data_IF_334744014155
#
_entry.id   IF_334744014155
#
_cell.length_a   1.000
_cell.length_b   1.000
_cell.length_c   1.000
_cell.angle_alpha   90.00
_cell.angle_beta   90.00
_cell.angle_gamma   90.00
#
_symmetry.space_group_name_H-M   'P 1'
#
loop_
_entity.id
_entity.type
_entity.pdbx_description
1 polymer ?
#
# COMPACT_ATOMS: atom_id res chain seq x y z
N UNK A 1 2.41 -10.67 -24.37
CA UNK A 1 1.88 -12.03 -24.85
C UNK A 1 1.92 -13.35 -24.82
N UNK A 2 0.92 -13.45 -24.51
CA UNK A 2 0.08 -14.90 -23.87
C UNK A 2 0.94 -15.88 -23.72
N UNK A 3 1.82 -16.53 -24.64
CA UNK A 3 2.71 -17.65 -24.73
C UNK A 3 3.96 -17.60 -23.93
N UNK A 4 4.57 -16.09 -23.47
CA UNK A 4 5.62 -15.51 -22.81
C UNK A 4 4.84 -16.11 -21.05
N UNK A 5 4.00 -15.74 -20.60
CA UNK A 5 2.96 -15.53 -19.67
C UNK A 5 2.51 -17.24 -19.06
N UNK A 6 2.51 -18.41 -20.45
CA UNK A 6 2.55 -19.56 -19.81
C UNK A 6 3.57 -20.30 -19.37
N UNK A 7 4.85 -19.84 -20.34
CA UNK A 7 5.93 -20.46 -20.05
C UNK A 7 6.45 -19.78 -18.70
N UNK A 8 6.26 -19.20 -18.55
CA UNK A 8 6.85 -18.30 -17.17
C UNK A 8 6.06 -18.97 -15.78
N UNK A 9 4.96 -19.40 -16.33
CA UNK A 9 4.35 -20.80 -15.16
C UNK A 9 4.86 -22.05 -14.73
N UNK A 10 5.72 -21.84 -15.81
CA UNK A 10 6.05 -23.59 -16.10
C UNK A 10 6.79 -24.22 -15.70
N UNK A 11 7.94 -22.78 -15.50
CA UNK A 11 9.45 -22.95 -15.31
C UNK A 11 10.32 -22.21 -14.64
N UNK A 12 10.53 -21.87 -13.12
CA UNK A 12 11.68 -21.15 -12.55
C UNK A 12 12.59 -21.20 -13.20
N UNK A 13 13.61 -21.42 -14.19
CA UNK A 13 14.75 -21.24 -14.94
C UNK A 13 14.34 -20.55 -16.15
N UNK A 14 12.98 -20.32 -17.07
CA UNK A 14 12.55 -19.45 -17.66
C UNK A 14 12.07 -18.31 -17.00
N UNK A 15 11.07 -18.36 -15.84
CA UNK A 15 11.34 -16.88 -15.12
C UNK A 15 12.15 -16.28 -14.67
N UNK A 16 12.88 -16.76 -14.80
CA UNK A 16 14.85 -16.24 -14.11
C UNK A 16 15.27 -15.71 -15.61
N UNK A 17 14.73 -16.17 -16.43
CA UNK A 17 15.62 -15.50 -17.54
C UNK A 17 15.00 -14.44 -18.64
N UNK A 18 13.60 -14.24 -18.11
CA UNK A 18 12.75 -13.39 -18.84
C UNK A 18 12.63 -12.22 -17.67
N UNK A 19 12.30 -12.32 -16.97
CA UNK A 19 11.99 -11.46 -15.43
C UNK A 19 13.31 -11.19 -14.52
N UNK A 20 14.29 -11.56 -14.97
CA UNK A 20 15.68 -11.48 -14.07
C UNK A 20 15.52 -12.21 -12.45
N UNK A 21 16.59 -11.73 -11.81
CA UNK A 21 16.38 -12.77 -10.47
C UNK A 21 16.89 -11.28 -9.17
N UNK A 22 16.24 -11.65 -8.54
CA UNK A 22 16.49 -10.14 -7.32
C UNK A 22 17.84 -10.27 -6.83
N UNK A 23 18.79 -8.93 -6.89
CA UNK A 23 19.75 -8.37 -6.50
C UNK A 23 20.24 -7.88 -5.45
N UNK A 24 20.95 -8.35 -4.58
CA UNK A 24 21.36 -7.76 -3.50
C UNK A 24 21.77 -6.55 -3.56
N UNK A 25 21.55 -5.55 -3.13
CA UNK A 25 22.20 -3.88 -3.62
C UNK A 25 22.58 -3.07 -2.26
N UNK A 26 21.91 -3.48 -0.88
CA UNK A 26 22.90 -3.36 0.25
C UNK A 26 23.13 -4.64 1.30
N UNK A 27 24.02 -5.19 1.44
CA UNK A 27 24.88 -6.17 2.30
C UNK A 27 25.24 -6.03 3.42
N UNK A 28 24.62 -6.12 4.92
CA UNK A 28 25.05 -5.46 6.08
C UNK A 28 25.42 -3.83 6.15
N UNK A 29 24.40 -3.37 5.78
CA UNK A 29 24.71 -2.09 5.76
C UNK A 29 25.75 -1.29 4.31
N UNK A 30 26.21 -2.29 3.93
CA UNK A 30 26.94 -1.32 2.92
C UNK A 30 26.06 -1.51 1.39
N UNK A 31 26.75 -0.29 0.54
CA UNK A 31 26.13 -0.62 -1.00
C UNK A 31 27.02 -1.62 -1.26
N UNK A 32 26.94 -2.34 -2.43
CA UNK A 32 27.20 -3.14 -3.63
C UNK A 32 27.28 -2.63 -4.80
N UNK A 33 28.23 -1.70 -4.85
CA UNK A 33 28.39 -0.85 -6.13
C UNK A 33 28.52 -1.83 -7.51
N UNK A 34 29.11 -2.73 -7.43
CA UNK A 34 29.10 -3.34 -8.23
C UNK A 34 27.71 -4.61 -8.85
N UNK A 35 27.00 -4.36 -8.20
CA UNK A 35 25.43 -5.12 -8.18
C UNK A 35 24.55 -3.86 -8.32
N UNK A 36 24.51 -2.66 -8.09
CA UNK A 36 23.95 -1.74 -8.58
C UNK A 36 24.34 -1.49 -10.16
N UNK A 37 25.46 -1.14 -10.46
CA UNK A 37 26.21 -0.76 -12.20
C UNK A 37 25.67 -1.76 -12.99
N UNK A 38 25.50 -3.39 -12.98
CA UNK A 38 25.32 -4.49 -13.11
C UNK A 38 23.63 -4.39 -13.61
N UNK A 39 22.94 -3.75 -13.02
CA UNK A 39 21.29 -3.77 -13.08
C UNK A 39 20.88 -2.70 -13.71
N UNK A 40 21.86 -1.76 -14.02
CA UNK A 40 21.76 0.04 -13.96
C UNK A 40 20.97 0.85 -12.85
N UNK A 41 20.83 0.07 -11.59
CA UNK A 41 20.24 0.86 -10.63
C UNK A 41 20.76 1.62 -10.22
N UNK A 42 20.91 3.14 -10.08
CA UNK A 42 21.43 4.70 -9.88
C UNK A 42 20.98 4.58 -8.25
N UNK A 43 21.98 5.54 -7.56
CA UNK A 43 22.00 5.93 -6.05
C UNK A 43 20.36 7.21 -6.01
N UNK A 44 20.29 7.94 -6.88
CA UNK A 44 18.98 8.34 -6.66
C UNK A 44 17.82 7.65 -6.47
N UNK A 45 17.57 6.25 -7.51
CA UNK A 45 16.83 5.70 -7.46
C UNK A 45 16.17 4.84 -6.21
N UNK A 46 17.65 4.68 -5.29
CA UNK A 46 17.98 3.58 -3.81
C UNK A 46 17.41 4.65 -3.28
N UNK A 47 17.62 5.99 -3.24
CA UNK A 47 17.13 6.64 -2.15
C UNK A 47 15.83 7.11 -2.52
N UNK A 48 14.76 7.01 -3.80
CA UNK A 48 13.77 7.09 -3.60
C UNK A 48 12.84 5.79 -2.89
N UNK A 49 13.49 4.62 -3.07
CA UNK A 49 12.63 3.63 -2.91
C UNK A 49 12.41 3.35 -1.68
N UNK A 50 14.05 3.78 -0.83
CA UNK A 50 14.09 3.71 0.21
C UNK A 50 13.26 4.73 1.82
N UNK A 51 12.95 5.99 0.66
CA UNK A 51 12.34 7.03 1.11
C UNK A 51 10.39 6.42 1.33
N UNK A 52 9.99 5.78 -0.20
CA UNK A 52 9.10 5.46 -0.32
C UNK A 52 8.61 4.08 1.21
N UNK A 53 9.57 3.95 1.88
CA UNK A 53 9.23 2.82 2.53
C UNK A 53 9.41 3.22 4.36
N UNK A 54 9.75 4.25 3.99
CA UNK A 54 9.67 5.21 5.64
C UNK A 54 11.29 5.50 5.73
N UNK A 55 12.26 5.16 5.22
CA UNK A 55 13.96 5.13 5.77
C UNK A 55 14.31 5.77 5.21
N UNK A 56 15.31 6.94 5.88
CA UNK A 56 15.74 8.39 5.57
C UNK A 56 17.30 8.07 5.40
N UNK A 57 17.27 7.07 6.54
CA UNK A 57 19.17 6.83 6.79
C UNK A 57 19.56 5.40 6.22
N UNK A 58 20.41 5.31 5.62
CA UNK A 58 21.20 4.06 5.38
C UNK A 58 22.15 3.26 6.28
N UNK A 59 21.96 4.01 7.18
CA UNK A 59 22.42 3.48 8.72
C UNK A 59 21.58 2.39 9.15
N UNK A 60 20.41 2.47 9.03
CA UNK A 60 19.07 1.24 9.29
C UNK A 60 19.21 0.44 8.76
N UNK A 61 19.45 0.48 7.36
CA UNK A 61 19.39 -0.58 6.24
C UNK A 61 20.56 -1.71 6.32
N UNK A 62 19.77 -2.96 6.77
CA UNK A 62 20.67 -3.88 6.84
C UNK A 62 21.03 -4.57 5.79
N UNK A 63 20.33 -5.32 5.23
CA UNK A 63 19.79 -5.26 3.55
C UNK A 63 18.78 -4.45 2.50
N UNK A 64 19.14 -4.61 1.50
CA UNK A 64 18.09 -3.92 0.66
C UNK A 64 18.27 -4.88 -1.26
N UNK A 65 16.98 -5.28 -1.51
CA UNK A 65 17.39 -6.20 -2.56
C UNK A 65 16.52 -5.18 -3.47
N UNK A 66 17.01 -5.44 -5.44
CA UNK A 66 16.34 -4.97 -6.34
C UNK A 66 15.25 -6.41 -6.53
N UNK A 67 14.27 -6.15 -6.61
CA UNK A 67 13.33 -7.56 -7.29
C UNK A 67 13.08 -7.20 -8.46
N UNK A 68 12.54 -8.03 -8.74
CA UNK A 68 12.09 -8.59 -10.37
C UNK A 68 11.46 -7.98 -10.89
N UNK A 69 10.38 -7.28 -10.04
CA UNK A 69 9.55 -5.87 -10.46
C UNK A 69 10.08 -4.59 -10.55
N UNK A 70 11.11 -4.13 -10.15
CA UNK A 70 12.32 -3.25 -9.86
C UNK A 70 12.00 -2.24 -8.97
N UNK A 71 11.26 -3.08 -8.05
CA UNK A 71 10.57 -2.62 -6.64
C UNK A 71 12.00 -2.92 -5.52
N UNK A 72 12.32 -2.00 -4.35
CA UNK A 72 13.27 -2.78 -3.75
C UNK A 72 12.62 -2.74 -2.31
N UNK A 73 13.03 -4.44 -1.81
CA UNK A 73 12.90 -4.85 -0.57
C UNK A 73 13.74 -4.38 0.38
N UNK A 74 13.29 -4.06 1.59
CA UNK A 74 14.24 -3.29 2.83
C UNK A 74 14.27 -3.96 4.13
N UNK A 75 15.24 -4.50 4.76
CA UNK A 75 15.64 -5.22 5.65
C UNK A 75 15.92 -4.75 6.65
N UNK A 76 15.67 -4.00 7.70
CA UNK A 76 16.36 -2.68 8.50
C UNK A 76 17.41 -3.47 9.42
N UNK A 77 18.16 -2.82 10.29
CA UNK A 77 18.73 -3.76 11.51
C UNK A 77 17.58 -3.72 12.51
N UNK A 78 17.44 -4.51 13.33
CA UNK A 78 16.78 -4.72 14.50
C UNK A 78 16.64 -3.75 15.45
N UNK A 79 17.19 -3.45 15.47
CA UNK A 79 17.55 -1.67 16.60
C UNK A 79 16.54 -0.49 15.58
N UNK A 80 16.48 -0.62 14.35
CA UNK A 80 15.75 0.37 13.57
C UNK A 80 14.60 -0.15 13.23
N UNK A 81 14.03 -1.28 13.15
CA UNK A 81 12.81 -2.00 12.91
C UNK A 81 11.35 -1.06 14.47
N UNK A 82 10.32 -1.06 13.33
CA UNK A 82 9.12 -0.62 14.38
C UNK A 82 9.26 -1.68 15.43
N UNK A 83 8.89 -1.13 16.68
CA UNK A 83 8.18 -2.28 17.48
C UNK A 83 6.78 -2.41 17.12
N UNK A 84 6.60 -3.45 17.10
CA UNK A 84 5.01 -4.52 17.89
C UNK A 84 4.75 -3.99 18.81
N UNK A 85 3.43 -4.40 19.22
CA UNK A 85 2.67 -4.65 20.68
C UNK A 85 3.17 -5.70 21.56
N UNK A 86 3.60 -7.10 20.53
CA UNK A 86 3.93 -7.91 20.61
C UNK A 86 5.19 -7.80 21.49
N UNK A 87 6.28 -7.49 20.66
CA UNK A 87 7.68 -7.26 20.83
C UNK A 87 7.93 -6.28 22.24
N UNK A 88 6.70 -5.41 22.99
CA UNK A 88 6.94 -5.04 23.95
C UNK A 88 5.57 -5.46 25.17
N UNK A 89 5.39 -7.02 24.81
CA UNK A 89 4.68 -7.31 25.71
C UNK A 89 3.27 -7.31 25.94
N UNK A 90 2.43 -5.85 25.18
CA UNK A 90 1.38 -6.11 25.10
C UNK A 90 0.56 -6.83 23.62
N UNK A 91 -0.91 -7.12 24.78
CA UNK A 91 -1.54 -7.59 23.96
C UNK A 91 -2.76 -7.11 23.58
N UNK A 92 -2.41 -6.70 22.54
CA UNK A 92 -3.65 -6.19 22.07
C UNK A 92 -4.80 -6.59 21.22
N UNK A 93 -6.22 -6.30 21.25
CA UNK A 93 -7.20 -6.74 19.87
C UNK A 93 -7.13 -6.38 19.03
N UNK A 94 -7.15 -7.24 17.80
CA UNK A 94 -7.21 -7.30 16.43
C UNK A 94 -7.94 -6.22 16.19
N UNK A 95 -8.79 -5.09 15.96
CA UNK A 95 -9.38 -4.31 15.56
C UNK A 95 -9.12 -3.05 14.38
N UNK A 96 -8.48 -3.73 13.59
CA UNK A 96 -7.94 -3.90 11.92
C UNK A 96 -9.59 -3.50 11.28
N UNK A 97 -9.90 -3.19 10.45
CA UNK A 97 -10.97 -2.91 9.79
C UNK A 97 -11.11 -2.09 8.18
N UNK A 98 -11.58 -2.68 7.01
CA UNK A 98 -11.65 -2.34 5.86
C UNK A 98 -12.14 -1.25 5.43
N UNK A 99 -12.37 -0.25 5.50
CA UNK A 99 -12.83 0.87 4.88
C UNK A 99 -13.28 0.66 3.22
N UNK A 100 -14.74 0.85 3.20
CA UNK A 100 -15.08 0.51 2.31
C UNK A 100 -15.84 1.57 1.08
N UNK A 101 -15.47 2.69 0.37
CA UNK A 101 -15.56 3.28 -0.22
C UNK A 101 -17.15 3.75 -1.02
N UNK A 102 -18.12 4.47 -0.18
CA UNK A 102 -19.46 4.34 -0.47
C UNK A 102 -20.07 5.57 -1.68
N UNK A 103 -19.52 6.68 -1.13
CA UNK A 103 -19.48 7.83 -2.27
C UNK A 103 -18.32 8.18 -2.58
N UNK A 104 -18.19 8.43 -3.81
CA UNK A 104 -16.88 9.21 -4.18
C UNK A 104 -17.50 10.38 -5.37
N UNK A 105 -16.38 11.27 -4.85
CA UNK A 105 -17.08 12.85 -5.47
C UNK A 105 -18.21 13.19 -5.87
N UNK A 106 -19.45 12.84 -5.07
CA UNK A 106 -20.95 13.11 -5.44
C UNK A 106 -21.51 11.99 -5.83
N UNK A 107 -20.88 10.73 -6.40
CA UNK A 107 -21.41 9.66 -7.05
C UNK A 107 -21.54 8.52 -6.06
N UNK A 108 -22.83 7.63 -6.28
CA UNK A 108 -22.91 6.67 -5.01
C UNK A 108 -22.78 5.49 -5.74
N UNK A 109 -21.68 4.71 -4.67
CA UNK A 109 -21.03 3.50 -5.38
C UNK A 109 -21.69 2.28 -4.87
N UNK A 110 -23.25 1.91 -5.93
CA UNK A 110 -23.91 1.11 -4.93
C UNK A 110 -23.90 -0.24 -4.72
N UNK A 111 -22.87 -0.77 -5.70
CA UNK A 111 -22.18 -1.98 -5.27
C UNK A 111 -21.18 -2.24 -4.30
N UNK A 112 -20.58 -1.40 -3.73
CA UNK A 112 -19.75 -1.30 -3.02
C UNK A 112 -20.72 -0.86 -1.62
N UNK A 113 -22.15 0.12 -1.61
CA UNK A 113 -22.73 -0.14 -0.63
C UNK A 113 -23.63 -1.36 -0.24
N UNK A 114 -23.70 -2.39 -1.20
CA UNK A 114 -24.72 -3.63 -0.87
C UNK A 114 -22.84 -4.49 -0.59
N UNK A 115 -22.38 -4.52 -1.10
CA UNK A 115 -21.06 -4.98 -0.92
C UNK A 115 -20.90 -5.11 1.06
N UNK A 116 -21.07 -3.97 2.18
CA UNK A 116 -20.67 -3.60 2.72
C UNK A 116 -22.31 -3.77 3.92
N UNK A 117 -23.32 -4.33 3.27
CA UNK A 117 -24.96 -4.71 3.63
C UNK A 117 -25.37 -3.59 3.84
N UNK A 118 -25.16 -2.59 3.52
CA UNK A 118 -25.77 -1.11 3.46
C UNK A 118 -26.59 -0.68 2.11
N UNK A 119 -27.66 0.27 1.96
CA UNK A 119 -29.07 0.54 1.81
C UNK A 119 -28.86 1.97 0.85
N UNK A 120 -29.76 2.42 0.29
CA UNK A 120 -29.94 4.11 -0.02
C UNK A 120 -30.20 5.00 1.31
N UNK A 121 -31.05 3.67 2.26
CA UNK A 121 -32.08 4.23 2.82
C UNK A 121 -31.08 4.92 4.47
N UNK A 122 -30.11 3.67 4.59
CA UNK A 122 -29.16 3.83 5.27
C UNK A 122 -28.28 5.16 4.62
N UNK A 123 -27.67 5.27 3.61
CA UNK A 123 -26.97 6.76 3.07
C UNK A 123 -27.47 7.85 3.12
N UNK A 124 -29.27 7.80 3.29
CA UNK A 124 -29.75 8.95 3.34
C UNK A 124 -29.63 9.33 4.86
N UNK A 125 -29.89 8.49 5.91
CA UNK A 125 -29.54 8.69 7.12
C UNK A 125 -28.64 9.18 7.55
N UNK A 126 -27.23 8.24 6.91
CA UNK A 126 -25.72 9.45 7.33
C UNK A 126 -25.93 10.99 6.17
N UNK A 127 -26.13 10.95 5.63
CA UNK A 127 -25.95 12.46 4.81
C UNK A 127 -27.03 13.45 6.02
N UNK A 128 -28.51 12.83 6.71
CA UNK A 128 -29.43 13.80 7.31
C UNK A 128 -28.43 13.84 8.73
N UNK A 129 -27.86 13.11 9.44
CA UNK A 129 -26.94 13.07 10.49
C UNK A 129 -25.68 14.33 10.20
N UNK A 130 -25.61 14.41 9.13
CA UNK A 130 -24.47 15.46 8.52
C UNK A 130 -25.12 16.76 8.19
N UNK A 131 -26.09 17.21 7.99
CA UNK A 131 -26.85 18.17 7.31
C UNK A 131 -26.69 18.21 6.03
N UNK A 132 -26.42 17.19 5.41
CA UNK A 132 -25.93 17.20 3.97
C UNK A 132 -27.64 17.00 3.34
N UNK A 133 -28.10 17.36 2.54
CA UNK A 133 -29.41 17.51 1.97
C UNK A 133 -29.18 16.01 0.20
N UNK A 134 -28.00 16.05 -0.29
CA UNK A 134 -27.77 15.47 -1.10
C UNK A 134 -25.90 14.76 -1.44
N UNK A 135 -26.11 13.69 -1.85
CA UNK A 135 -24.74 12.72 -1.77
C UNK A 135 -23.48 13.57 -2.94
N UNK A 136 -24.18 14.78 -3.87
CA UNK A 136 -23.18 15.50 -4.36
C UNK A 136 -22.31 16.54 -3.60
N UNK A 137 -22.40 17.39 -2.37
CA UNK A 137 -22.26 17.47 -1.45
C UNK A 137 -20.94 16.71 -0.91
N UNK A 138 -20.86 15.81 -0.96
CA UNK A 138 -19.93 14.44 -0.95
C UNK A 138 -18.79 14.48 -1.75
N UNK A 139 -17.17 14.39 -1.07
CA UNK A 139 -16.05 14.59 -2.15
C UNK A 139 -16.00 12.77 -1.95
N UNK A 140 -16.11 12.57 -0.61
CA UNK A 140 -15.73 10.86 -0.18
C UNK A 140 -16.24 10.85 1.03
N UNK A 141 -17.03 9.47 0.67
CA UNK A 141 -17.67 8.67 2.35
C UNK A 141 -17.40 6.61 2.64
N UNK A 142 -16.97 6.68 3.15
CA UNK A 142 -16.38 5.22 3.70
C UNK A 142 -17.23 4.82 4.63
N UNK A 143 -17.39 3.53 5.04
CA UNK A 143 -17.74 2.66 5.94
C UNK A 143 -16.62 1.05 6.19
N UNK A 144 -16.66 1.04 7.69
CA UNK A 144 -16.16 -0.21 7.70
C UNK A 144 -17.01 -1.24 8.07
N UNK A 145 -16.20 -2.32 8.52
CA UNK A 145 -16.77 -3.62 9.50
C UNK A 145 -17.51 -3.34 10.44
N UNK A 146 -16.82 -2.28 11.29
CA UNK A 146 -17.07 -1.53 12.93
C UNK A 146 -18.35 -0.67 12.70
N UNK A 147 -18.76 -0.48 11.47
CA UNK A 147 -19.68 0.82 11.20
C UNK A 147 -19.28 2.04 11.15
N UNK A 148 -17.85 2.27 11.08
CA UNK A 148 -17.55 3.50 11.45
C UNK A 148 -17.40 4.47 9.76
N UNK A 149 -18.17 5.59 10.00
CA UNK A 149 -17.76 6.49 8.43
C UNK A 149 -17.31 7.34 8.93
N UNK A 150 -16.39 7.70 7.66
CA UNK A 150 -16.03 9.14 7.53
C UNK A 150 -16.15 9.41 6.42
N UNK A 151 -16.60 10.84 6.23
CA UNK A 151 -17.58 11.59 5.48
C UNK A 151 -16.58 13.12 4.93
N UNK A 152 -16.15 12.80 3.88
CA UNK A 152 -15.64 14.69 3.47
C UNK A 152 -16.42 14.97 2.74
N UNK A 153 -16.66 16.70 3.00
CA UNK A 153 -17.36 17.25 1.96
C UNK A 153 -16.55 17.83 0.80
N UNK A 154 -17.69 18.16 -0.41
CA UNK A 154 -16.69 19.36 -0.97
C UNK A 154 -16.26 20.34 -0.65
N UNK A 155 -15.25 20.79 -0.96
CA UNK A 155 -15.00 22.46 -0.76
C UNK A 155 -16.19 23.48 -1.89
N UNK A 156 -16.35 24.91 -1.08
CA UNK A 156 -17.14 25.32 -1.48
C UNK A 156 -16.18 26.05 -3.06
N UNK A 157 -16.92 25.96 -4.15
CA UNK A 157 -15.91 26.83 -5.26
C UNK A 157 -15.21 28.06 -5.12
N UNK A 158 -14.06 28.35 -5.02
CA UNK A 158 -12.97 29.08 -4.75
C UNK A 158 -14.45 30.74 -5.22
#
# INVERSE_FOLDING_TARGET
SMLVSFFSLKSIRFRSLVCGRPTVIIRCGKILQANMAKTRFTVDELYEQLRTQGYNDLSSVKYAILETSGQVSVLPYTRCAPLTPQAVGLNLPDDVTLPVLVVNDGHILADNLRSCGRDLSWLQNQLKQRRLTSPKQVFLMTVDEAGTVVCVTKEAPA
#
